data_IF_499003859295
#
_entry.id   IF_499003859295
#
_cell.length_a   1.000
_cell.length_b   1.000
_cell.length_c   1.000
_cell.angle_alpha   90.00
_cell.angle_beta   90.00
_cell.angle_gamma   90.00
#
_symmetry.space_group_name_H-M   'P 1'
#
loop_
_entity.id
_entity.type
_entity.pdbx_description
1 polymer ?
#
# COMPACT_ATOMS: atom_id res chain seq x y z
N UNK A 1 1.82 -28.53 -38.16
CA UNK A 1 0.93 -27.18 -37.72
C UNK A 1 2.40 -26.18 -37.30
N UNK A 2 2.86 -25.81 -37.09
CA UNK A 2 3.60 -24.77 -36.53
C UNK A 2 3.12 -23.14 -36.42
N UNK A 3 2.74 -23.43 -34.82
CA UNK A 3 1.89 -21.63 -34.54
C UNK A 3 2.83 -20.84 -34.61
N UNK A 4 2.24 -19.67 -35.34
CA UNK A 4 2.76 -18.48 -35.50
C UNK A 4 3.29 -17.72 -33.86
N UNK A 5 4.23 -17.58 -33.73
CA UNK A 5 4.63 -16.89 -32.99
C UNK A 5 4.19 -15.19 -32.59
N UNK A 6 2.91 -14.63 -31.73
CA UNK A 6 2.82 -13.46 -31.65
C UNK A 6 3.96 -12.71 -31.28
N UNK A 7 4.49 -11.60 -32.25
CA UNK A 7 5.54 -11.34 -32.02
C UNK A 7 5.02 -9.49 -31.00
N UNK A 8 4.16 -10.20 -30.15
CA UNK A 8 3.56 -8.84 -28.89
C UNK A 8 4.40 -9.29 -27.93
N UNK A 9 5.37 -8.04 -27.59
CA UNK A 9 6.20 -7.70 -26.79
C UNK A 9 5.56 -6.81 -26.00
N UNK A 10 4.00 -7.96 -25.19
CA UNK A 10 3.47 -7.07 -24.26
C UNK A 10 3.99 -7.06 -23.04
N UNK A 11 4.42 -5.65 -22.90
CA UNK A 11 5.13 -4.84 -21.89
C UNK A 11 4.49 -5.46 -20.26
N UNK A 12 4.46 -6.85 -20.04
CA UNK A 12 4.11 -6.94 -18.15
C UNK A 12 3.97 -5.84 -17.61
N UNK A 13 3.67 -5.27 -17.29
CA UNK A 13 3.58 -4.36 -16.49
C UNK A 13 3.94 -4.90 -15.05
N UNK A 14 4.72 -4.56 -14.83
CA UNK A 14 5.35 -5.10 -13.21
C UNK A 14 4.69 -4.70 -12.51
N UNK A 15 3.56 -5.27 -11.80
CA UNK A 15 2.85 -5.11 -10.59
C UNK A 15 3.56 -4.69 -9.92
N UNK A 16 3.59 -4.04 -9.38
CA UNK A 16 4.48 -3.50 -8.16
C UNK A 16 4.71 -4.34 -7.18
N UNK A 17 6.05 -5.39 -7.74
CA UNK A 17 6.59 -6.38 -6.59
C UNK A 17 7.09 -5.24 -5.55
N UNK A 18 6.39 -5.45 -4.41
CA UNK A 18 7.29 -4.39 -2.75
C UNK A 18 8.03 -5.64 -2.36
N UNK A 19 8.88 -6.16 -3.10
CA UNK A 19 9.73 -7.08 -2.13
C UNK A 19 11.09 -6.03 -1.68
N UNK A 20 11.94 -6.05 -0.86
CA UNK A 20 13.08 -5.27 -0.60
C UNK A 20 14.12 -5.60 -1.65
N UNK A 21 13.97 -6.87 -2.89
CA UNK A 21 15.13 -6.66 -4.02
C UNK A 21 14.24 -6.03 -4.61
N UNK A 22 13.25 -5.92 -4.90
CA UNK A 22 12.59 -4.84 -6.43
C UNK A 22 12.92 -3.54 -5.73
N UNK A 23 12.65 -3.12 -4.36
CA UNK A 23 12.78 -1.86 -4.30
C UNK A 23 14.15 -1.79 -4.41
N UNK A 24 15.21 -2.23 -3.90
CA UNK A 24 16.70 -2.36 -3.98
C UNK A 24 16.74 -1.75 -5.94
N UNK A 25 16.61 -2.90 -6.59
CA UNK A 25 16.79 -2.62 -7.59
C UNK A 25 15.93 -1.68 -8.22
N UNK A 26 14.61 -1.34 -8.01
CA UNK A 26 14.07 -0.07 -8.43
C UNK A 26 14.96 1.19 -8.12
N UNK A 27 15.02 1.32 -6.91
CA UNK A 27 15.89 2.71 -6.74
C UNK A 27 17.24 2.38 -7.56
N UNK A 28 17.66 1.84 -7.32
CA UNK A 28 19.40 1.74 -8.63
C UNK A 28 19.12 1.81 -9.91
N UNK A 29 17.87 1.71 -10.39
CA UNK A 29 17.49 2.06 -11.76
C UNK A 29 16.74 3.15 -12.03
N UNK A 30 16.57 3.34 -11.33
CA UNK A 30 15.01 4.80 -11.47
C UNK A 30 16.16 5.66 -12.16
N UNK A 31 14.94 6.52 -13.27
CA UNK A 31 15.50 7.82 -13.82
C UNK A 31 15.65 9.16 -13.05
N UNK A 32 15.48 8.99 -11.79
CA UNK A 32 15.30 10.38 -11.22
C UNK A 32 17.03 10.05 -10.54
N UNK A 33 17.74 9.61 -10.99
CA UNK A 33 19.43 9.26 -10.43
C UNK A 33 19.57 10.07 -11.10
N UNK A 34 19.62 9.83 -12.91
CA UNK A 34 20.12 10.47 -13.95
C UNK A 34 19.69 11.91 -14.33
N UNK A 35 18.06 11.86 -14.16
CA UNK A 35 17.85 13.69 -13.94
C UNK A 35 18.50 14.27 -12.58
N UNK A 36 18.77 13.39 -11.65
CA UNK A 36 19.07 14.82 -10.69
C UNK A 36 20.90 15.42 -10.75
N UNK A 37 21.31 15.11 -12.11
CA UNK A 37 22.81 15.14 -12.84
C UNK A 37 22.14 16.05 -13.83
N UNK A 38 21.69 15.45 -14.93
CA UNK A 38 22.00 15.72 -16.44
C UNK A 38 20.61 16.22 -16.66
N UNK A 39 19.23 16.84 -15.88
CA UNK A 39 18.30 17.30 -16.24
C UNK A 39 18.05 18.73 -15.84
N UNK A 40 17.49 19.84 -16.29
CA UNK A 40 16.57 20.72 -15.60
C UNK A 40 16.15 20.73 -14.05
N UNK A 41 16.38 21.51 -13.28
CA UNK A 41 15.96 21.46 -11.99
C UNK A 41 14.26 21.20 -12.06
N UNK A 42 13.94 21.77 -12.88
CA UNK A 42 12.39 21.81 -13.20
C UNK A 42 11.38 20.25 -13.32
N UNK A 43 12.15 19.54 -14.51
CA UNK A 43 11.89 18.25 -14.98
C UNK A 43 11.97 17.30 -13.62
N UNK A 44 13.22 17.48 -12.68
CA UNK A 44 13.98 16.98 -11.85
C UNK A 44 12.56 16.97 -10.68
N UNK A 45 12.37 18.40 -10.73
CA UNK A 45 10.99 18.48 -9.74
C UNK A 45 9.94 17.72 -9.86
N UNK A 46 9.36 17.82 -10.83
CA UNK A 46 8.10 16.64 -11.62
C UNK A 46 8.20 15.53 -11.01
N UNK A 47 9.71 15.01 -11.97
CA UNK A 47 10.20 13.41 -11.29
C UNK A 47 9.75 13.26 -9.80
N UNK A 48 10.35 14.03 -8.94
CA UNK A 48 10.50 13.70 -7.61
C UNK A 48 9.08 13.54 -7.42
N UNK A 49 8.27 14.59 -7.59
CA UNK A 49 6.49 14.58 -7.00
C UNK A 49 6.17 13.39 -7.75
N UNK A 50 6.15 13.12 -9.14
CA UNK A 50 5.37 11.98 -9.84
C UNK A 50 5.74 11.16 -8.87
N UNK A 51 6.53 10.62 -8.24
CA UNK A 51 7.50 9.50 -7.68
C UNK A 51 7.21 9.54 -6.18
N UNK A 52 6.90 10.29 -5.99
CA UNK A 52 6.32 10.43 -4.25
C UNK A 52 4.83 10.26 -4.12
N UNK A 53 4.03 10.86 -4.93
CA UNK A 53 2.70 10.33 -4.97
C UNK A 53 2.77 9.20 -5.69
N UNK A 54 3.39 7.96 -6.28
CA UNK A 54 3.10 7.08 -6.66
C UNK A 54 3.47 5.82 -5.57
N UNK A 55 4.29 6.28 -4.80
CA UNK A 55 5.17 5.58 -3.47
C UNK A 55 3.62 5.84 -2.26
N UNK A 56 3.22 6.85 -2.12
CA UNK A 56 2.23 7.04 -0.93
C UNK A 56 1.05 6.70 -1.39
N UNK A 57 0.81 6.70 -2.67
CA UNK A 57 -0.49 5.62 -3.03
C UNK A 57 -0.32 4.15 -3.09
N UNK A 58 1.22 3.56 -3.40
CA UNK A 58 1.02 2.60 -2.85
C UNK A 58 1.34 1.77 -1.67
N UNK A 59 1.98 2.26 -0.47
CA UNK A 59 2.47 2.41 0.76
C UNK A 59 0.64 2.41 1.42
N UNK A 60 -0.58 3.27 1.48
CA UNK A 60 -1.87 3.65 1.45
C UNK A 60 -2.22 2.29 0.75
N UNK A 61 -2.41 1.86 -0.18
CA UNK A 61 -2.87 0.78 -0.36
C UNK A 61 -2.54 -0.53 -0.15
N UNK A 62 -1.07 -0.47 0.23
CA UNK A 62 -0.52 -1.65 0.80
C UNK A 62 -0.98 -1.98 2.32
N UNK A 63 -1.51 -0.53 3.05
CA UNK A 63 -1.71 -0.44 4.69
C UNK A 63 -3.12 -1.12 4.61
N UNK A 64 -3.85 -0.95 3.49
CA UNK A 64 -5.31 -0.94 3.24
C UNK A 64 -5.50 -2.94 2.93
N UNK A 65 -4.23 -2.98 2.53
CA UNK A 65 -4.42 -4.53 2.05
C UNK A 65 -4.20 -5.49 2.73
N UNK A 66 -3.21 -5.07 3.52
CA UNK A 66 -2.38 -6.01 4.59
C UNK A 66 -3.22 -6.18 5.68
N UNK A 67 -4.41 -4.97 5.85
CA UNK A 67 -5.32 -5.62 6.94
C UNK A 67 -6.85 -6.43 6.45
N UNK A 68 -7.19 -6.05 5.12
CA UNK A 68 -8.57 -6.39 4.71
C UNK A 68 -8.04 -7.42 3.81
N UNK A 69 -7.03 -8.09 3.58
CA UNK A 69 -7.31 -9.37 2.88
C UNK A 69 -6.67 -10.66 3.10
N UNK A 70 -7.47 -11.53 2.87
CA UNK A 70 -7.59 -13.14 3.94
C UNK A 70 -6.62 -13.91 3.16
N UNK A 71 -5.77 -13.49 2.37
CA UNK A 71 -4.83 -14.80 2.35
C UNK A 71 -3.36 -14.07 2.66
N UNK A 72 -2.67 -14.29 3.56
CA UNK A 72 -1.42 -13.86 4.02
C UNK A 72 -0.17 -14.14 2.81
N UNK A 73 0.60 -14.01 2.26
CA UNK A 73 1.27 -14.39 1.82
C UNK A 73 1.53 -14.04 0.29
N UNK A 74 0.07 -13.56 -0.32
CA UNK A 74 -0.02 -13.96 -1.65
C UNK A 74 0.40 -12.72 -2.34
N UNK A 75 0.87 -11.19 -1.58
CA UNK A 75 1.98 -10.79 -2.71
C UNK A 75 3.13 -10.59 -2.45
N UNK A 76 4.26 -11.12 -2.83
CA UNK A 76 5.38 -10.24 -2.51
C UNK A 76 5.56 -9.40 -1.86
N UNK A 77 5.91 -9.08 -0.40
CA UNK A 77 6.33 -7.73 0.43
C UNK A 77 7.29 -7.63 1.07
N UNK A 78 8.12 -6.89 1.69
CA UNK A 78 9.57 -6.86 2.35
C UNK A 78 9.24 -6.27 3.38
N UNK A 79 10.22 -6.34 4.26
CA UNK A 79 10.38 -5.91 5.44
C UNK A 79 10.34 -4.52 5.36
N UNK A 80 11.52 -3.46 4.74
CA UNK A 80 11.59 -2.16 4.06
C UNK A 80 10.18 -1.63 4.20
N UNK A 81 9.09 -1.85 3.52
CA UNK A 81 8.11 -1.52 3.18
C UNK A 81 7.27 -1.30 4.57
N UNK A 82 6.82 -2.33 5.26
CA UNK A 82 6.61 -2.72 6.57
C UNK A 82 7.13 -1.86 7.60
N UNK A 83 8.47 -1.33 7.63
CA UNK A 83 9.22 -0.35 8.20
C UNK A 83 8.53 0.95 7.80
N UNK A 84 8.66 1.37 6.77
CA UNK A 84 8.36 3.07 6.41
C UNK A 84 6.86 3.19 6.46
N UNK A 85 5.70 2.09 6.04
CA UNK A 85 4.62 2.27 6.44
C UNK A 85 4.37 2.23 7.83
N UNK A 86 4.93 1.76 9.19
CA UNK A 86 4.74 1.80 10.13
C UNK A 86 5.58 3.47 11.08
N UNK A 87 6.85 3.88 10.23
CA UNK A 87 6.61 5.14 10.53
C UNK A 87 5.88 5.93 9.46
N UNK A 88 5.51 5.62 9.21
CA UNK A 88 4.53 6.82 8.22
C UNK A 88 3.15 6.50 9.36
N UNK A 89 2.87 5.70 9.71
CA UNK A 89 1.62 5.33 10.73
C UNK A 89 1.82 6.28 11.91
N UNK A 90 3.00 6.21 12.68
CA UNK A 90 3.69 6.66 13.92
C UNK A 90 3.20 8.43 13.46
N UNK A 91 4.05 8.63 12.11
CA UNK A 91 4.32 10.19 11.83
C UNK A 91 2.76 10.68 11.61
N UNK A 92 1.85 10.21 10.98
CA UNK A 92 1.03 10.46 10.93
C UNK A 92 0.01 10.84 11.92
N UNK A 93 0.44 9.83 12.97
CA UNK A 93 -1.20 9.86 14.24
C UNK A 93 0.14 10.31 15.48
N UNK A 94 1.11 10.95 15.16
CA UNK A 94 1.36 12.07 16.22
C UNK A 94 1.07 13.26 16.33
N UNK A 95 0.49 13.40 17.83
CA UNK A 95 -0.18 14.85 18.16
C UNK A 95 1.00 15.96 17.77
N UNK A 96 1.94 15.77 17.81
CA UNK A 96 2.90 16.76 17.74
C UNK A 96 3.42 17.25 16.08
N UNK A 97 3.29 16.26 15.28
CA UNK A 97 3.08 16.60 13.84
C UNK A 97 1.91 17.36 13.11
N UNK A 98 2.05 18.98 12.69
CA UNK A 98 1.76 20.01 12.04
C UNK A 98 0.95 18.87 11.11
N UNK A 99 -0.36 19.15 11.02
CA UNK A 99 -1.97 18.78 9.89
C UNK A 99 -1.08 18.38 8.52
N UNK A 100 -0.35 19.52 8.18
CA UNK A 100 -0.02 19.75 6.58
C UNK A 100 1.74 18.64 6.51
N UNK A 101 2.08 18.69 7.69
CA UNK A 101 3.28 17.81 7.54
C UNK A 101 3.29 16.03 7.58
N UNK A 102 2.07 15.15 8.14
CA UNK A 102 1.56 14.17 8.27
C UNK A 102 2.16 13.21 6.95
N UNK A 103 2.14 13.58 5.64
CA UNK A 103 2.36 12.97 4.41
C UNK A 103 3.22 12.15 4.56
N UNK A 104 4.38 13.54 5.35
CA UNK A 104 5.43 13.21 4.73
C UNK A 104 6.46 12.72 6.25
N UNK A 105 6.15 12.87 7.61
CA UNK A 105 6.61 12.76 8.54
C UNK A 105 7.29 11.29 8.70
N UNK A 106 6.62 10.48 8.10
CA UNK A 106 6.77 9.31 8.05
C UNK A 106 8.52 9.05 7.54
N UNK A 107 8.76 9.85 7.20
CA UNK A 107 10.31 9.52 6.44
C UNK A 107 11.22 10.61 7.82
N UNK A 108 10.74 11.36 8.94
CA UNK A 108 11.13 11.86 9.59
C UNK A 108 11.69 10.85 11.00
N UNK A 109 10.16 10.08 10.97
CA UNK A 109 10.48 9.22 12.63
C UNK A 109 11.73 8.36 12.62
N UNK A 110 12.53 7.69 12.02
CA UNK A 110 13.68 7.41 12.13
C UNK A 110 14.36 8.17 12.64
N UNK A 111 14.53 9.21 12.07
CA UNK A 111 15.36 10.37 12.91
C UNK A 111 15.37 10.73 14.26
N UNK A 112 13.52 10.68 14.59
CA UNK A 112 13.51 10.81 15.76
C UNK A 112 13.44 10.28 16.67
N UNK A 113 13.20 8.51 16.27
CA UNK A 113 13.43 7.19 16.70
C UNK A 113 14.92 6.75 17.57
N UNK A 114 16.09 7.14 16.83
CA UNK A 114 17.15 7.14 17.22
C UNK A 114 18.15 7.95 18.16
N UNK A 115 17.08 9.33 17.91
CA UNK A 115 17.18 10.02 19.18
C UNK A 115 16.76 10.14 20.48
N UNK A 116 15.71 9.27 20.80
CA UNK A 116 14.99 9.29 22.14
C UNK A 116 15.29 7.83 22.85
N UNK A 117 15.47 8.20 24.10
CA UNK A 117 15.14 6.78 25.34
C UNK A 117 13.81 6.00 25.01
N UNK A 118 13.84 4.78 25.52
CA UNK A 118 12.74 4.25 26.00
C UNK A 118 11.56 5.04 26.08
N UNK A 119 11.44 5.19 27.24
CA UNK A 119 10.13 6.36 27.79
C UNK A 119 9.84 7.05 26.52
N UNK A 120 10.99 7.55 25.86
CA UNK A 120 10.22 9.00 24.79
C UNK A 120 9.74 8.39 23.29
N UNK A 121 10.29 6.80 23.14
CA UNK A 121 9.41 6.20 22.29
C UNK A 121 8.01 5.51 22.94
N UNK A 122 7.96 5.64 23.50
CA UNK A 122 6.78 4.94 24.54
C UNK A 122 6.14 6.24 24.18
N UNK A 123 6.13 7.78 24.63
CA UNK A 123 5.45 8.81 24.36
C UNK A 123 5.43 8.97 22.99
N UNK A 124 6.14 8.60 22.29
CA UNK A 124 5.73 9.04 20.64
C UNK A 124 4.81 8.36 19.88
N UNK A 125 4.61 6.98 20.74
CA UNK A 125 4.03 5.70 19.87
C UNK A 125 2.91 5.54 20.70
N UNK A 126 2.60 6.11 21.68
CA UNK A 126 1.32 5.73 22.41
C UNK A 126 0.62 6.57 23.32
N UNK A 127 1.53 8.03 23.48
CA UNK A 127 0.95 8.98 24.39
C UNK A 127 0.25 9.49 23.31
N UNK A 128 1.24 10.52 22.57
CA UNK A 128 1.35 11.62 21.51
C UNK A 128 0.20 11.34 20.78
N UNK A 129 -0.31 10.34 20.67
CA UNK A 129 -1.32 10.27 19.64
C UNK A 129 -2.31 11.36 19.33
N UNK A 130 -2.99 11.29 18.13
CA UNK A 130 -4.12 11.99 17.97
C UNK A 130 -5.28 10.87 17.30
N UNK A 131 -5.22 10.02 17.19
CA UNK A 131 -6.44 8.94 17.05
C UNK A 131 -6.21 7.66 17.52
N UNK A 132 -7.38 7.07 18.72
CA UNK A 132 -6.76 6.04 19.58
C UNK A 132 -7.22 4.95 18.66
N UNK A 133 -8.40 5.20 17.78
CA UNK A 133 -8.40 4.11 16.37
C UNK A 133 -7.24 3.98 15.15
N UNK A 134 -6.29 4.57 15.02
CA UNK A 134 -5.40 4.68 14.39
C UNK A 134 -4.64 3.96 15.08
N UNK A 135 -3.92 3.95 16.30
CA UNK A 135 -3.41 3.42 16.63
C UNK A 135 -3.62 1.91 17.15
N UNK A 136 -4.88 0.99 17.64
CA UNK A 136 -5.48 0.69 17.38
C UNK A 136 -5.28 -0.72 16.02
N UNK A 137 -5.76 0.60 14.72
CA UNK A 137 -5.41 -0.12 13.20
C UNK A 137 -4.11 -0.38 13.55
N UNK A 138 -2.80 0.61 13.77
CA UNK A 138 -1.25 0.42 13.44
C UNK A 138 -0.87 -0.88 14.17
N UNK A 139 -1.80 -1.47 15.44
CA UNK A 139 -1.39 -2.89 15.56
C UNK A 139 -1.97 -4.04 15.15
N UNK A 140 -3.09 -3.30 14.64
CA UNK A 140 -3.48 -4.84 13.35
C UNK A 140 -2.94 -4.94 11.98
N UNK A 141 -2.16 -3.51 11.66
CA UNK A 141 -1.61 -3.61 10.61
C UNK A 141 -0.46 -4.13 10.59
N UNK A 142 0.77 -4.07 11.73
CA UNK A 142 2.00 -4.68 11.85
C UNK A 142 1.68 -6.46 12.21
N UNK A 143 0.66 -6.81 13.13
CA UNK A 143 0.37 -7.72 13.06
C UNK A 143 0.13 -8.84 11.62
N UNK A 144 -0.59 -7.88 11.01
CA UNK A 144 -0.76 -8.78 9.87
C UNK A 144 0.29 -8.76 8.68
N UNK A 145 0.81 -7.24 8.53
CA UNK A 145 1.73 -7.37 7.74
C UNK A 145 2.87 -8.36 8.16
N UNK A 146 3.29 -8.73 9.13
CA UNK A 146 4.21 -10.07 10.26
C UNK A 146 4.12 -10.69 9.59
N UNK A 147 2.48 -11.53 9.50
CA UNK A 147 1.71 -12.64 8.80
C UNK A 147 2.25 -12.62 7.59
N UNK A 148 1.93 -12.42 7.01
CA UNK A 148 2.13 -11.92 5.40
C UNK A 148 3.90 -11.93 5.17
N UNK A 149 4.33 -11.75 6.07
CA UNK A 149 6.00 -11.73 5.62
C UNK A 149 6.30 -13.06 6.36
N UNK A 150 5.72 -13.77 7.65
CA UNK A 150 6.37 -15.16 7.80
C UNK A 150 6.10 -15.59 6.63
N UNK A 151 4.58 -15.73 5.96
CA UNK A 151 4.24 -16.69 4.93
C UNK A 151 5.05 -16.31 4.05
N UNK A 152 5.31 -15.70 3.90
CA UNK A 152 6.21 -15.44 2.61
C UNK A 152 7.62 -16.03 2.92
N UNK A 153 8.14 -16.07 3.91
CA UNK A 153 9.37 -16.09 4.11
C UNK A 153 9.43 -17.73 4.08
N UNK A 154 8.52 -19.09 4.56
CA UNK A 154 7.70 -19.96 5.18
C UNK A 154 7.88 -21.07 3.77
N UNK A 155 7.79 -19.94 2.41
CA UNK A 155 7.47 -20.51 1.11
C UNK A 155 6.18 -20.84 0.63
N UNK A 156 5.18 -20.32 1.44
CA UNK A 156 3.61 -20.05 0.95
C UNK A 156 3.21 -18.76 0.18
N UNK A 157 4.44 -18.50 -0.79
CA UNK A 157 4.40 -17.12 -1.55
C UNK A 157 3.49 -17.52 -3.02
N UNK A 158 2.51 -16.92 -3.13
CA UNK A 158 1.85 -16.65 -4.47
C UNK A 158 3.31 -16.66 -5.54
N UNK A 159 3.25 -17.05 -6.31
CA UNK A 159 3.89 -17.31 -7.80
C UNK A 159 3.47 -15.95 -9.33
N UNK A 160 2.11 -15.79 -8.77
CA UNK A 160 1.37 -14.99 -9.83
C UNK A 160 1.65 -13.33 -9.35
N UNK A 161 2.24 -12.97 -10.60
CA UNK A 161 2.15 -11.55 -10.99
C UNK A 161 1.57 -10.57 -10.76
N UNK A 162 0.35 -11.03 -10.91
CA UNK A 162 -1.10 -10.01 -10.95
C UNK A 162 -1.97 -10.45 -10.04
N UNK A 163 -1.85 -11.50 -9.36
CA UNK A 163 -2.96 -11.62 -8.56
C UNK A 163 -2.79 -10.92 -6.95
N UNK A 164 -4.08 -10.53 -6.40
CA UNK A 164 -3.59 -9.58 -5.77
C UNK A 164 -4.53 -10.20 -4.19
N UNK A 165 -4.83 -11.50 -4.39
CA UNK A 165 -5.26 -12.24 -3.38
C UNK A 165 -6.73 -11.51 -2.86
N UNK A 166 -7.71 -12.22 -2.10
CA UNK A 166 -9.10 -12.16 -2.09
C UNK A 166 -9.27 -11.47 -0.99
N UNK A 167 -10.11 -10.57 -0.70
CA UNK A 167 -10.32 -9.92 0.29
C UNK A 167 -11.47 -10.62 0.84
N UNK A 168 -10.98 -10.42 2.49
CA UNK A 168 -11.98 -11.17 3.90
C UNK A 168 -13.59 -11.50 3.25
N UNK A 169 -14.01 -10.32 2.68
CA UNK A 169 -15.28 -9.95 2.50
C UNK A 169 -15.68 -11.15 0.97
N UNK A 170 -14.55 -10.69 0.01
CA UNK A 170 -14.67 -11.60 -1.11
C UNK A 170 -14.72 -13.35 -0.63
N UNK A 171 -14.23 -13.82 0.40
CA UNK A 171 -13.94 -14.72 0.45
C UNK A 171 -15.06 -15.58 1.54
N UNK A 172 -15.50 -14.42 1.99
CA UNK A 172 -16.72 -14.54 2.83
C UNK A 172 -17.85 -14.94 2.26
N UNK A 173 -18.06 -14.13 0.90
CA UNK A 173 -19.14 -14.08 0.64
C UNK A 173 -18.93 -15.37 -1.43
N UNK A 174 -18.05 -15.92 -1.32
CA UNK A 174 -17.49 -16.96 -2.53
C UNK A 174 -18.16 -18.05 -1.90
N UNK A 175 -18.34 -18.53 -0.33
CA UNK A 175 -19.14 -19.53 -0.25
C UNK A 175 -20.30 -19.40 -0.63
N UNK A 176 -20.98 -18.27 -1.01
CA UNK A 176 -22.33 -18.09 -0.83
C UNK A 176 -23.00 -18.34 -1.94
N UNK A 177 -22.46 -17.06 -2.71
CA UNK A 177 -22.81 -16.89 -4.14
C UNK A 177 -21.25 -16.60 -4.95
N UNK A 178 -21.14 -16.85 -6.14
CA UNK A 178 -19.98 -16.69 -7.26
C UNK A 178 -20.16 -15.35 -7.08
N UNK A 179 -18.61 -14.93 -6.64
CA UNK A 179 -18.42 -13.08 -6.67
C UNK A 179 -17.63 -12.87 -7.25
N UNK A 180 -17.73 -11.77 -8.31
CA UNK A 180 -16.25 -11.39 -9.19
C UNK A 180 -15.52 -10.93 -8.19
N UNK A 181 -13.76 -10.69 -8.52
CA UNK A 181 -13.26 -10.69 -7.47
C UNK A 181 -13.11 -8.86 -7.60
N UNK A 182 -13.27 -8.02 -9.00
CA UNK A 182 -13.77 -6.76 -9.05
C UNK A 182 -14.31 -6.27 -7.76
N UNK A 183 -16.00 -7.05 -8.15
CA UNK A 183 -17.39 -6.62 -7.23
C UNK A 183 -16.54 -6.53 -5.90
N UNK A 184 -15.81 -7.70 -5.48
CA UNK A 184 -15.36 -8.05 -3.92
C UNK A 184 -14.81 -7.05 -3.71
N UNK A 185 -13.66 -6.17 -4.41
CA UNK A 185 -12.64 -5.19 -4.15
C UNK A 185 -13.33 -4.15 -3.93
N UNK A 186 -14.70 -3.99 -4.87
CA UNK A 186 -15.36 -2.54 -4.35
C UNK A 186 -16.03 -2.24 -3.10
N UNK A 187 -16.38 -3.75 -2.49
CA UNK A 187 -17.17 -4.02 -1.55
C UNK A 187 -15.72 -4.16 -0.26
N UNK A 188 -14.62 -4.36 -0.26
CA UNK A 188 -13.95 -3.99 0.54
C UNK A 188 -13.79 -2.47 1.10
N UNK A 189 -13.69 -1.67 -0.36
CA UNK A 189 -13.87 0.06 -0.40
C UNK A 189 -14.17 0.28 0.57
N UNK A 190 -16.07 -0.07 0.11
CA UNK A 190 -17.38 0.77 0.76
C UNK A 190 -17.30 0.39 2.22
N UNK A 191 -16.70 -0.55 2.30
CA UNK A 191 -16.54 -1.14 3.97
C UNK A 191 -15.70 -0.07 4.93
N UNK A 192 -14.46 -0.51 4.12
CA UNK A 192 -13.00 0.65 5.00
C UNK A 192 -13.54 2.00 4.84
N UNK A 193 -13.97 2.73 3.84
CA UNK A 193 -14.65 3.88 3.53
C UNK A 193 -15.84 4.09 4.68
N UNK A 194 -16.92 3.29 4.94
CA UNK A 194 -17.95 3.47 5.96
C UNK A 194 -17.45 3.58 7.24
N UNK A 195 -16.44 2.57 7.68
CA UNK A 195 -15.59 2.17 8.64
C UNK A 195 -14.82 3.60 9.18
N UNK A 196 -14.35 4.41 8.00
CA UNK A 196 -13.74 5.94 7.85
C UNK A 196 -14.93 7.03 8.35
N UNK A 197 -15.82 6.82 7.78
CA UNK A 197 -17.07 7.73 7.80
C UNK A 197 -17.72 7.58 9.02
N UNK A 198 -18.25 6.38 9.55
CA UNK A 198 -18.76 6.17 11.04
C UNK A 198 -17.72 6.45 11.66
N UNK A 199 -16.53 6.21 11.92
CA UNK A 199 -15.71 6.89 13.23
C UNK A 199 -15.41 8.36 13.26
N UNK A 200 -15.87 8.95 12.13
CA UNK A 200 -15.53 9.96 12.04
C UNK A 200 -16.88 10.78 12.57
N UNK A 201 -17.95 10.31 11.76
CA UNK A 201 -19.65 11.01 12.28
C UNK A 201 -19.71 10.23 13.83
N UNK A 202 -19.71 9.51 14.03
CA UNK A 202 -20.24 9.10 15.02
C UNK A 202 -18.75 9.00 16.70
N UNK A 203 -17.28 8.94 16.34
CA UNK A 203 -16.65 9.02 17.57
C UNK A 203 -15.95 10.25 17.51
N UNK A 204 -16.06 11.46 16.35
CA UNK A 204 -15.45 12.47 16.35
C UNK A 204 -14.16 12.07 16.06
N UNK A 205 -13.63 11.07 15.51
CA UNK A 205 -12.35 10.78 14.96
C UNK A 205 -12.03 10.85 13.69
N UNK A 206 -11.40 12.66 13.29
CA UNK A 206 -10.66 12.96 12.08
C UNK A 206 -10.02 12.51 11.47
N UNK A 207 -8.97 12.07 11.65
CA UNK A 207 -7.69 11.76 11.61
C UNK A 207 -7.58 10.32 11.06
N UNK A 208 -8.46 9.29 12.20
CA UNK A 208 -8.50 7.89 11.51
C UNK A 208 -9.79 7.84 10.22
N UNK A 209 -10.84 8.73 10.13
CA UNK A 209 -11.61 8.95 9.06
C UNK A 209 -10.82 9.43 7.73
N UNK A 210 -10.32 10.26 7.96
CA UNK A 210 -9.71 10.83 7.01
C UNK A 210 -8.30 9.62 6.49
N UNK A 211 -7.40 9.20 6.98
CA UNK A 211 -7.11 8.20 6.97
C UNK A 211 -7.39 6.55 6.23
N UNK A 212 -8.53 6.41 6.54
CA UNK A 212 -9.19 5.14 6.27
C UNK A 212 -10.18 5.17 4.89
N UNK A 213 -10.05 6.68 4.69
CA UNK A 213 -10.85 6.77 3.23
C UNK A 213 -9.72 7.11 2.23
N UNK A 214 -8.47 7.70 2.83
CA UNK A 214 -7.20 7.70 2.36
C UNK A 214 -6.71 6.29 1.58
N UNK A 215 -6.80 5.16 2.63
CA UNK A 215 -6.30 4.11 1.97
C UNK A 215 -7.21 3.35 1.15
N UNK A 216 -8.41 3.47 1.47
CA UNK A 216 -9.49 2.82 0.45
C UNK A 216 -9.15 3.31 -0.63
N UNK A 217 -9.19 4.68 -0.66
CA UNK A 217 -9.54 5.13 -1.73
C UNK A 217 -7.99 4.86 -2.82
N UNK A 218 -6.75 4.91 -2.48
CA UNK A 218 -5.69 4.76 -3.29
C UNK A 218 -5.72 2.94 -3.71
N UNK A 219 -5.95 2.12 -2.77
CA UNK A 219 -6.72 1.04 -3.07
C UNK A 219 -7.68 0.39 -4.47
N UNK A 220 -8.44 1.27 -4.16
CA UNK A 220 -9.56 1.56 -5.42
C UNK A 220 -8.99 1.71 -6.79
N UNK A 221 -8.25 3.20 -6.58
CA UNK A 221 -7.30 3.62 -7.75
C UNK A 221 -6.96 2.18 -8.20
N UNK A 222 -5.73 1.84 -7.31
CA UNK A 222 -4.55 0.34 -7.68
C UNK A 222 -5.60 -0.09 -7.96
N UNK A 223 -6.85 -1.03 -7.83
CA UNK A 223 -7.77 -2.27 -8.43
C UNK A 223 -8.32 -1.33 -10.03
N UNK A 224 -8.59 -0.39 -10.27
CA UNK A 224 -9.26 0.22 -11.39
C UNK A 224 -7.59 0.35 -12.21
N UNK A 225 -6.72 0.67 -11.59
CA UNK A 225 -5.72 0.99 -12.83
C UNK A 225 -5.08 -0.94 -13.24
N UNK A 226 -5.48 -2.03 -12.41
CA UNK A 226 -5.22 -3.26 -12.71
C UNK A 226 -6.04 -4.01 -13.76
N UNK A 227 -7.74 -3.45 -13.28
CA UNK A 227 -8.52 -4.37 -13.67
C UNK A 227 -8.22 -3.87 -15.72
N UNK A 228 -8.18 -2.45 -15.71
CA UNK A 228 -8.04 -1.51 -17.18
C UNK A 228 -6.88 -2.54 -18.00
N UNK A 229 -5.81 -2.79 -17.32
CA UNK A 229 -4.62 -3.06 -17.36
C UNK A 229 -4.95 -4.87 -17.70
N UNK A 230 -5.57 -5.87 -17.31
CA UNK A 230 -5.71 -7.28 -17.35
C UNK A 230 -6.68 -7.19 -18.83
N UNK A 231 -7.57 -5.94 -18.84
CA UNK A 231 -8.81 -6.24 -19.63
C UNK A 231 -7.95 -5.69 -21.49
N UNK A 232 -7.38 -4.83 -21.13
CA UNK A 232 -5.98 -4.81 -22.58
C UNK A 232 -5.05 -5.61 -22.64
N UNK A 233 -4.81 -6.05 -21.63
CA UNK A 233 -3.82 -7.27 -22.44
C UNK A 233 -4.74 -8.27 -22.63
N UNK A 234 -5.84 -8.93 -22.25
CA UNK A 234 -6.80 -9.89 -23.19
C UNK A 234 -7.39 -9.68 -24.23
N UNK A 235 -8.17 -8.14 -24.64
CA UNK A 235 -8.05 -7.38 -26.00
C UNK A 235 -6.93 -7.68 -27.07
N UNK A 236 -5.91 -7.39 -26.44
CA UNK A 236 -4.60 -7.78 -27.52
C UNK A 236 -4.37 -9.45 -28.07
N UNK A 237 -4.69 -10.19 -27.13
CA UNK A 237 -4.05 -11.45 -27.22
C UNK A 237 -5.48 -12.20 -27.63
N UNK A 238 -6.37 -11.97 -27.74
CA UNK A 238 -7.92 -12.20 -28.37
C UNK A 238 -7.90 -11.39 -29.66
N UNK A 239 -6.96 -10.38 -30.00
CA UNK A 239 -7.31 -9.82 -31.35
C UNK A 239 -6.14 -10.42 -32.58
#
# INVERSE_FOLDING_TARGET
MMTDKSDHDIKVRATVKLSDSDIIWGANTSPVWESLFNKPWEKTCGLLIKQAFRFNKGMLSFLHWSVFRGNPGEKTTGLMLILVSVCFLIGYNNANVPTLLKPVAGFAVPFWVYSKSWDGLYQLVVVDVESKFLLVYSGLFVLSALTHLVMIWIGRSNSSLTIRGEGWIGLGLSKLIPVNEFVSNLLDFAVAAGIGVAAWKFAGDVHFGVFMISTASAELAQTILDHSYRSHTRSILNA
#
